data_IF_330683551335
#
_entry.id   IF_330683551335
#
_cell.length_a   1.000
_cell.length_b   1.000
_cell.length_c   1.000
_cell.angle_alpha   90.00
_cell.angle_beta   90.00
_cell.angle_gamma   90.00
#
_symmetry.space_group_name_H-M   'P 1'
#
loop_
_entity.id
_entity.type
_entity.pdbx_description
1 polymer ?
#
# COMPACT_ATOMS: atom_id res chain seq x y z
N UNK A 1 -10.98 -3.04 -2.87
CA UNK A 1 -9.32 -3.12 -3.59
C UNK A 1 -9.69 -4.03 -4.58
N UNK A 2 -8.48 -3.08 -5.30
CA UNK A 2 -7.74 -4.08 -6.68
C UNK A 2 -6.83 -4.87 -6.48
N UNK A 3 -7.37 -6.47 -7.29
CA UNK A 3 -6.75 -7.58 -6.82
C UNK A 3 -6.55 -8.05 -8.25
N UNK A 4 -5.34 -8.98 -8.44
CA UNK A 4 -5.02 -9.60 -9.63
C UNK A 4 -6.04 -11.40 -9.77
N UNK A 5 -7.24 -11.06 -10.92
CA UNK A 5 -7.16 -12.61 -11.31
C UNK A 5 -6.45 -13.47 -12.09
N UNK A 6 -5.27 -14.49 -10.78
CA UNK A 6 -4.65 -15.50 -11.57
C UNK A 6 -5.23 -16.53 -12.07
N UNK A 7 -4.60 -16.60 -13.36
CA UNK A 7 -5.07 -17.85 -13.75
C UNK A 7 -4.54 -19.31 -13.31
N UNK A 8 -3.34 -18.97 -12.17
CA UNK A 8 -1.96 -20.39 -11.92
C UNK A 8 -1.64 -18.79 -10.65
N UNK A 9 -1.96 -19.34 -9.31
CA UNK A 9 -2.04 -18.48 -8.25
C UNK A 9 -0.27 -18.47 -7.68
N UNK A 10 0.30 -16.87 -7.32
CA UNK A 10 1.58 -17.19 -7.16
C UNK A 10 2.06 -18.01 -6.67
N UNK A 11 3.19 -18.47 -6.46
CA UNK A 11 3.94 -19.99 -5.70
C UNK A 11 3.77 -19.26 -4.57
N UNK A 12 3.93 -18.08 -3.88
CA UNK A 12 3.81 -17.91 -2.17
C UNK A 12 2.67 -17.49 -2.20
N UNK A 13 1.74 -17.75 -2.67
CA UNK A 13 0.06 -17.20 -1.96
C UNK A 13 0.03 -17.90 -0.91
N UNK A 14 -0.78 -17.15 0.12
CA UNK A 14 -0.64 -17.96 1.78
C UNK A 14 0.38 -17.87 2.66
N UNK A 15 1.58 -17.81 2.03
CA UNK A 15 2.63 -17.77 2.84
C UNK A 15 2.43 -16.46 4.25
N UNK A 16 3.54 -17.02 5.00
CA UNK A 16 3.11 -16.28 6.28
C UNK A 16 5.12 -15.43 6.16
N UNK A 17 5.48 -14.70 5.37
CA UNK A 17 6.40 -14.30 5.41
C UNK A 17 6.62 -13.40 6.94
N UNK A 18 8.05 -13.71 7.29
CA UNK A 18 8.79 -13.07 8.35
C UNK A 18 9.31 -12.00 8.01
N UNK A 19 9.40 -10.67 9.13
CA UNK A 19 9.64 -9.89 8.62
C UNK A 19 11.46 -9.83 9.26
N UNK A 20 12.10 -10.05 8.38
CA UNK A 20 14.12 -9.83 8.81
C UNK A 20 14.11 -8.62 10.15
N UNK A 21 15.50 -8.80 10.60
CA UNK A 21 15.82 -7.60 11.90
C UNK A 21 15.90 -6.19 10.78
N UNK A 22 16.40 -6.06 9.79
CA UNK A 22 16.17 -4.76 8.78
C UNK A 22 14.71 -4.48 8.91
N UNK A 23 13.60 -4.74 8.18
CA UNK A 23 12.43 -4.40 8.38
C UNK A 23 11.53 -3.95 9.36
N UNK A 24 12.32 -4.80 10.85
CA UNK A 24 11.76 -4.42 12.06
C UNK A 24 12.65 -3.11 12.69
N UNK A 25 13.67 -2.80 12.01
CA UNK A 25 15.18 -1.89 12.44
C UNK A 25 14.09 0.00 11.94
N UNK A 26 13.43 -0.72 10.66
CA UNK A 26 13.32 0.41 9.68
C UNK A 26 11.40 1.01 10.75
N UNK A 27 10.75 2.21 10.23
CA UNK A 27 10.19 3.04 10.44
C UNK A 27 8.61 2.20 9.76
N UNK A 28 7.73 2.30 11.30
CA UNK A 28 6.48 1.72 10.59
C UNK A 28 5.48 2.59 10.43
N UNK A 29 6.11 2.92 9.23
CA UNK A 29 5.23 4.52 8.08
C UNK A 29 5.16 3.87 6.77
N UNK A 30 3.72 4.89 5.82
CA UNK A 30 3.80 4.99 5.02
C UNK A 30 4.37 5.86 4.49
N UNK A 31 5.14 5.86 3.21
CA UNK A 31 6.41 6.47 3.13
C UNK A 31 5.73 7.22 1.56
N UNK A 32 4.78 8.25 1.70
CA UNK A 32 4.34 8.83 0.33
C UNK A 32 5.22 9.34 -0.88
N UNK A 33 4.69 8.69 -2.00
CA UNK A 33 5.04 9.43 -3.16
C UNK A 33 4.02 10.11 -4.01
N UNK A 34 4.30 11.44 -4.63
CA UNK A 34 2.89 11.97 -5.73
C UNK A 34 3.94 12.01 -6.94
N UNK A 35 3.34 11.54 -8.19
CA UNK A 35 3.76 12.14 -9.60
C UNK A 35 2.72 12.62 -10.01
N UNK A 36 3.10 13.81 -10.89
CA UNK A 36 2.26 14.75 -11.77
C UNK A 36 2.46 14.46 -13.32
N UNK A 37 1.52 14.47 -13.70
CA UNK A 37 1.65 14.49 -15.16
C UNK A 37 0.79 15.11 -16.42
N UNK A 38 1.23 15.69 -17.38
CA UNK A 38 0.75 16.91 -17.62
C UNK A 38 -0.02 16.10 -19.10
N UNK A 39 -1.02 16.38 -19.54
CA UNK A 39 -1.76 15.82 -20.41
C UNK A 39 -1.15 15.51 -21.75
N UNK A 40 -1.51 14.63 -22.79
CA UNK A 40 -2.79 13.56 -22.21
C UNK A 40 -2.10 12.62 -21.39
N UNK A 41 -2.17 12.29 -20.54
CA UNK A 41 -2.49 11.04 -19.40
C UNK A 41 -3.27 9.93 -19.90
N UNK A 42 -2.73 8.77 -19.47
CA UNK A 42 -3.70 7.29 -19.54
C UNK A 42 -5.17 7.30 -18.99
N UNK A 43 -5.82 6.58 -19.05
CA UNK A 43 -7.32 6.68 -18.88
C UNK A 43 -7.19 5.66 -17.32
N UNK A 44 -7.76 5.91 -16.71
CA UNK A 44 -8.39 5.26 -15.32
C UNK A 44 -7.89 3.62 -15.72
N UNK A 45 -8.80 3.02 -16.24
CA UNK A 45 -9.15 2.10 -16.40
C UNK A 45 -7.68 1.63 -17.57
N UNK A 46 -6.73 2.23 -18.40
CA UNK A 46 -5.35 1.31 -18.88
C UNK A 46 -4.73 1.65 -17.31
N UNK A 47 -4.46 2.95 -16.28
CA UNK A 47 -3.57 2.69 -15.23
C UNK A 47 -3.90 1.34 -14.33
N UNK A 48 -5.45 0.93 -14.19
CA UNK A 48 -5.69 0.22 -13.30
C UNK A 48 -5.19 -1.53 -13.52
N UNK A 49 -5.41 -1.56 -15.14
CA UNK A 49 -5.34 -2.51 -16.15
C UNK A 49 -3.26 -3.03 -16.00
N UNK A 50 -2.41 -1.62 -15.96
CA UNK A 50 -1.36 -1.74 -15.80
C UNK A 50 -0.83 -2.35 -14.24
N UNK A 51 -1.87 -1.19 -13.34
CA UNK A 51 -1.05 -1.74 -11.82
C UNK A 51 -1.45 -3.69 -11.51
N UNK A 52 -2.51 -3.69 -12.15
CA UNK A 52 -3.20 -5.10 -12.28
C UNK A 52 -1.65 -6.18 -12.48
N UNK A 53 -1.20 -6.27 -13.56
CA UNK A 53 -0.21 -6.70 -14.47
C UNK A 53 0.85 -7.06 -13.36
N UNK A 54 1.34 -5.14 -12.89
CA UNK A 54 2.47 -5.12 -12.10
C UNK A 54 2.72 -5.85 -11.03
N UNK A 55 1.89 -5.31 -10.17
CA UNK A 55 1.41 -6.29 -8.81
C UNK A 55 1.05 -7.10 -8.29
N UNK A 56 0.83 -8.35 -9.53
CA UNK A 56 0.74 -9.52 -9.93
C UNK A 56 1.91 -10.50 -9.93
N UNK A 57 3.17 -9.75 -9.56
CA UNK A 57 4.69 -10.23 -9.34
C UNK A 57 4.78 -10.00 -8.01
N UNK A 58 4.29 -9.07 -7.55
CA UNK A 58 4.90 -8.47 -6.29
C UNK A 58 3.41 -8.96 -4.87
N UNK A 59 3.25 -10.29 -4.65
CA UNK A 59 2.64 -10.88 -3.87
C UNK A 59 2.45 -10.22 -2.23
N UNK A 60 3.74 -9.55 -1.66
CA UNK A 60 3.90 -8.66 -0.75
C UNK A 60 2.99 -7.86 -0.89
N UNK A 61 2.85 -6.63 -1.86
CA UNK A 61 2.03 -5.68 -2.26
C UNK A 61 0.74 -5.87 -1.74
N UNK A 62 0.14 -7.59 -2.07
CA UNK A 62 -1.32 -7.89 -1.59
C UNK A 62 -1.83 -8.34 -0.70
N UNK A 63 -0.75 -8.65 0.00
CA UNK A 63 -0.59 -9.14 1.27
C UNK A 63 -1.43 -7.88 2.75
N UNK A 64 -1.62 -8.37 3.92
CA UNK A 64 -1.48 -7.85 5.12
C UNK A 64 -0.62 -8.04 6.50
N UNK A 65 -0.41 -7.07 7.25
CA UNK A 65 0.29 -7.46 8.22
C UNK A 65 -0.45 -8.23 9.24
N UNK A 66 0.11 -9.24 10.32
CA UNK A 66 -0.34 -9.81 10.72
C UNK A 66 0.49 -10.54 12.28
N UNK A 67 0.11 -10.81 13.07
CA UNK A 67 0.71 -11.52 14.18
C UNK A 67 0.11 -12.51 14.60
N UNK A 68 1.43 -13.33 14.87
CA UNK A 68 2.09 -14.81 15.31
C UNK A 68 1.19 -15.07 16.82
N UNK A 69 1.42 -16.61 17.16
CA UNK A 69 0.64 -16.90 18.48
C UNK A 69 1.76 -16.66 18.77
N UNK A 70 2.91 -16.09 18.62
CA UNK A 70 3.83 -15.36 20.15
C UNK A 70 4.05 -14.03 19.90
N UNK A 71 3.04 -13.39 19.58
CA UNK A 71 3.22 -12.29 19.03
C UNK A 71 4.35 -11.46 18.00
N UNK A 72 4.95 -12.19 17.34
CA UNK A 72 5.69 -11.76 16.44
C UNK A 72 4.83 -11.03 14.89
N UNK A 73 5.49 -10.07 14.33
CA UNK A 73 4.73 -9.62 13.50
C UNK A 73 5.39 -9.91 12.00
N UNK A 74 4.65 -10.38 11.12
CA UNK A 74 4.80 -10.83 9.98
C UNK A 74 3.83 -10.70 8.85
N UNK A 75 4.21 -10.54 7.21
CA UNK A 75 3.31 -10.51 6.08
C UNK A 75 2.71 -11.44 5.34
N UNK A 76 1.19 -11.80 5.86
CA UNK A 76 0.56 -12.70 5.43
C UNK A 76 0.02 -12.56 3.88
N UNK A 77 0.71 -13.06 3.10
CA UNK A 77 0.40 -13.39 1.77
C UNK A 77 -0.90 -13.86 1.04
N UNK A 78 -2.17 -12.89 1.58
CA UNK A 78 -3.57 -13.47 1.33
C UNK A 78 -4.03 -13.13 -0.04
N UNK A 79 -4.08 -12.04 -0.62
CA UNK A 79 -4.08 -11.65 -1.87
C UNK A 79 -5.26 -10.62 -1.87
N UNK A 80 -5.41 -9.97 -0.56
CA UNK A 80 -6.29 -9.13 -0.28
C UNK A 80 -6.53 -7.55 -0.76
N UNK A 81 -5.51 -7.49 -1.60
CA UNK A 81 -5.31 -6.34 -2.78
C UNK A 81 -4.66 -5.00 -2.27
N UNK A 82 -5.08 -4.29 -3.04
CA UNK A 82 -4.48 -2.62 -3.31
C UNK A 82 -5.75 -1.73 -3.32
N UNK A 83 -5.54 -0.70 -2.28
CA UNK A 83 -6.79 0.43 -2.40
C UNK A 83 -6.35 1.03 -3.44
N UNK A 84 -7.63 1.35 -4.32
CA UNK A 84 -7.18 2.50 -5.52
C UNK A 84 -8.36 3.40 -5.81
N UNK A 85 -7.85 4.50 -5.37
CA UNK A 85 -8.97 5.85 -5.17
C UNK A 85 -8.76 6.79 -6.33
N UNK A 86 -10.06 6.94 -7.04
CA UNK A 86 -10.14 7.78 -7.69
C UNK A 86 -10.88 9.51 -7.63
N UNK A 87 -10.14 10.23 -8.16
CA UNK A 87 -10.68 11.48 -7.94
C UNK A 87 -10.82 12.33 -8.89
N UNK A 88 -11.69 13.37 -9.29
CA UNK A 88 -11.89 14.35 -10.06
C UNK A 88 -11.57 16.04 -9.41
N UNK A 89 -10.56 16.51 -9.64
CA UNK A 89 -10.79 18.07 -9.45
C UNK A 89 -10.58 19.14 -10.27
N UNK A 90 -11.78 20.05 -10.18
CA UNK A 90 -11.85 21.07 -11.25
C UNK A 90 -10.56 21.85 -10.93
N UNK A 91 -9.90 21.68 -11.16
CA UNK A 91 -8.37 22.80 -11.58
C UNK A 91 -7.79 22.57 -12.09
N UNK A 92 -6.70 23.64 -12.90
CA UNK A 92 -5.67 23.11 -14.31
C UNK A 92 -4.41 22.73 -12.75
N UNK A 93 -3.79 21.66 -13.55
CA UNK A 93 -2.74 20.95 -12.09
C UNK A 93 -1.71 22.47 -12.95
N UNK A 94 -1.23 23.47 -13.68
CA UNK A 94 -0.61 23.80 -13.85
C UNK A 94 -0.21 25.28 -12.69
N UNK A 95 -1.72 25.42 -12.27
CA UNK A 95 -2.16 26.12 -11.31
C UNK A 95 -1.82 26.00 -9.79
N UNK A 96 -2.20 24.66 -9.66
CA UNK A 96 -1.88 23.78 -8.68
C UNK A 96 -0.53 23.92 -8.24
N UNK A 97 0.00 23.26 -8.79
CA UNK A 97 1.75 23.26 -8.72
C UNK A 97 2.21 24.50 -8.31
N UNK A 98 1.71 25.51 -9.31
CA UNK A 98 2.32 26.89 -9.15
C UNK A 98 1.95 27.74 -7.64
N UNK A 99 0.59 27.33 -7.50
CA UNK A 99 0.53 27.57 -5.83
C UNK A 99 1.51 27.40 -4.67
N UNK A 100 2.14 25.75 -4.99
CA UNK A 100 3.11 25.30 -4.22
C UNK A 100 2.41 25.01 -2.69
N UNK A 101 1.35 24.49 -2.97
CA UNK A 101 0.70 24.28 -1.59
C UNK A 101 0.23 22.52 -2.06
N UNK A 102 1.52 22.06 -1.72
CA UNK A 102 1.55 20.23 -1.18
C UNK A 102 1.76 20.46 -0.01
N UNK A 103 0.51 19.60 0.81
CA UNK A 103 0.47 19.71 2.46
C UNK A 103 2.02 19.11 2.65
N UNK A 104 2.28 19.29 3.95
CA UNK A 104 3.08 18.97 4.84
C UNK A 104 2.45 17.71 5.34
N UNK A 105 1.76 17.86 5.48
CA UNK A 105 1.05 16.78 7.00
C UNK A 105 -0.08 15.77 5.89
N UNK A 106 0.24 14.95 6.14
CA UNK A 106 -0.56 13.89 5.45
C UNK A 106 -0.92 12.45 6.09
N UNK A 107 -0.24 12.64 7.73
CA UNK A 107 -0.81 11.76 8.39
C UNK A 107 -1.73 10.86 8.76
N UNK A 108 -2.42 12.05 8.85
CA UNK A 108 -4.42 11.44 8.59
C UNK A 108 -5.08 11.14 7.40
N UNK A 109 -4.37 11.35 5.93
CA UNK A 109 -4.46 10.43 5.09
C UNK A 109 -4.48 9.04 4.61
N UNK A 110 -3.36 8.30 5.68
CA UNK A 110 -3.57 7.17 5.44
C UNK A 110 -4.15 6.08 6.62
N UNK A 111 -4.95 5.04 6.41
CA UNK A 111 -5.34 3.96 7.29
C UNK A 111 -4.54 3.85 8.67
N UNK A 112 -5.27 3.92 9.70
CA UNK A 112 -4.80 3.68 10.78
C UNK A 112 -4.08 2.50 10.86
N UNK A 113 -2.55 2.88 11.12
CA UNK A 113 -2.27 1.27 11.31
C UNK A 113 -2.75 0.59 12.62
N UNK A 114 -3.13 -0.33 12.99
CA UNK A 114 -3.61 -1.08 13.91
C UNK A 114 -2.43 -1.95 14.76
N UNK A 115 -2.94 -0.46 16.56
CA UNK A 115 -1.86 -1.13 17.14
C UNK A 115 -1.78 -2.41 17.55
N UNK A 116 -0.88 -2.69 17.79
CA UNK A 116 -0.17 -4.39 18.15
C UNK A 116 -0.26 -3.91 20.00
N UNK A 117 -1.41 -4.22 20.49
CA UNK A 117 -1.57 -4.57 21.72
C UNK A 117 -0.10 -5.27 22.56
N UNK A 118 0.77 -4.93 22.94
CA UNK A 118 1.93 -5.24 24.12
C UNK A 118 1.08 -5.47 24.75
N UNK A 119 0.43 -6.85 24.90
CA UNK A 119 0.40 -7.36 26.46
C UNK A 119 1.49 -6.98 27.12
N UNK A 120 1.89 -6.09 28.24
CA UNK A 120 2.18 -5.57 29.42
C UNK A 120 2.37 -7.08 30.35
N UNK A 121 3.00 -8.02 29.99
CA UNK A 121 2.72 -9.22 30.79
C UNK A 121 3.66 -8.29 32.19
N UNK A 122 3.36 -7.59 32.67
CA UNK A 122 3.96 -7.70 34.18
C UNK A 122 3.15 -8.52 35.35
N UNK A 123 4.33 -8.86 35.65
CA UNK A 123 4.40 -10.42 37.03
C UNK A 123 3.36 -9.84 37.81
#
# INVERSE_FOLDING_TARGET
MLRPVYRVPHPLAGDKVQLTIFDRAAIDTYVPMVLAYLAPAPSNEALKEGLLRAIALYPHLLGRFAVDGHGRRFLHLNNEGVLVIEADVPADLADVLATGGMTTDVAGFYPTVPEVLYITSVA
#
